data_IF_470889269754
#
_entry.id   IF_470889269754
#
_cell.length_a   1.000
_cell.length_b   1.000
_cell.length_c   1.000
_cell.angle_alpha   90.00
_cell.angle_beta   90.00
_cell.angle_gamma   90.00
#
_symmetry.space_group_name_H-M   'P 1'
#
loop_
_entity.id
_entity.type
_entity.pdbx_description
1 polymer ?
#
# COMPACT_ATOMS: atom_id res chain seq x y z
N UNK A 1 10.71 -4.39 -24.11
CA UNK A 1 10.37 -2.56 -23.99
C UNK A 1 10.26 -2.14 -25.69
N UNK A 2 11.83 -2.40 -26.04
CA UNK A 2 11.47 -1.74 -27.79
C UNK A 2 10.31 -2.20 -28.54
N UNK A 3 9.67 -3.50 -28.05
CA UNK A 3 8.45 -4.26 -28.78
C UNK A 3 7.37 -3.03 -28.31
N UNK A 4 7.20 -2.73 -27.32
CA UNK A 4 6.07 -1.95 -26.57
C UNK A 4 5.82 -0.80 -27.11
N UNK A 5 7.20 -0.42 -28.04
CA UNK A 5 7.40 1.27 -28.15
C UNK A 5 7.30 1.15 -29.06
N UNK A 6 7.45 -0.07 -30.28
CA UNK A 6 7.36 0.19 -31.57
C UNK A 6 5.68 -0.23 -31.68
N UNK A 7 4.94 -0.64 -30.95
CA UNK A 7 3.74 -1.03 -30.65
C UNK A 7 3.49 -2.32 -31.62
N UNK A 8 4.26 -3.30 -31.02
CA UNK A 8 4.43 -4.85 -31.65
C UNK A 8 3.92 -5.46 -30.68
N UNK A 9 3.91 -4.92 -29.83
CA UNK A 9 3.54 -5.42 -28.32
C UNK A 9 2.00 -5.48 -27.89
N UNK A 10 1.35 -6.15 -27.54
CA UNK A 10 -0.15 -5.70 -27.03
C UNK A 10 -0.21 -5.75 -25.77
N UNK A 11 -1.19 -5.15 -25.15
CA UNK A 11 -1.38 -4.75 -23.51
C UNK A 11 -1.74 -5.71 -22.58
N UNK A 12 -2.63 -6.89 -23.67
CA UNK A 12 -2.70 -8.23 -22.80
C UNK A 12 -1.51 -9.06 -22.42
N UNK A 13 -0.43 -9.02 -23.56
CA UNK A 13 0.98 -9.64 -23.28
C UNK A 13 1.64 -8.71 -22.39
N UNK A 14 1.46 -7.76 -21.96
CA UNK A 14 2.30 -6.84 -21.02
C UNK A 14 1.49 -7.09 -19.43
N UNK A 15 0.83 -7.50 -19.46
CA UNK A 15 -0.16 -7.50 -18.01
C UNK A 15 -0.40 -9.06 -17.86
N UNK A 16 0.12 -9.68 -18.91
CA UNK A 16 -0.01 -11.28 -18.27
C UNK A 16 1.15 -11.04 -17.19
N UNK A 17 0.75 -12.13 -16.03
CA UNK A 17 1.10 -12.11 -14.63
C UNK A 17 1.16 -13.83 -14.53
N UNK A 18 1.96 -14.10 -14.12
CA UNK A 18 2.39 -15.50 -13.16
C UNK A 18 1.96 -15.32 -11.95
N UNK A 19 1.36 -16.26 -11.26
CA UNK A 19 0.92 -16.43 -9.90
C UNK A 19 1.81 -16.94 -8.92
N UNK A 20 2.62 -17.08 -8.29
CA UNK A 20 3.52 -17.42 -7.29
C UNK A 20 3.23 -17.81 -6.00
N UNK A 21 3.12 -19.03 -5.10
CA UNK A 21 2.42 -19.06 -3.80
C UNK A 21 3.57 -18.62 -2.86
N UNK A 22 4.00 -17.96 -1.86
CA UNK A 22 4.89 -17.86 -1.09
C UNK A 22 4.41 -18.52 0.39
N UNK A 23 5.08 -19.44 1.27
CA UNK A 23 4.65 -19.78 2.93
C UNK A 23 4.91 -19.00 3.49
N UNK A 24 3.89 -18.65 4.04
CA UNK A 24 3.76 -17.60 4.92
C UNK A 24 4.39 -18.14 6.38
N UNK A 25 4.39 -19.33 6.62
CA UNK A 25 4.58 -19.97 7.75
C UNK A 25 5.55 -21.40 7.79
N UNK A 26 6.25 -21.58 8.60
CA UNK A 26 6.85 -23.10 8.34
C UNK A 26 5.79 -24.40 8.43
N UNK A 27 6.51 -25.27 7.74
CA UNK A 27 5.47 -25.95 7.46
C UNK A 27 3.44 -25.87 7.10
N UNK A 28 3.65 -25.28 5.71
CA UNK A 28 2.64 -25.10 5.53
C UNK A 28 1.64 -26.39 4.87
N UNK A 29 0.09 -26.51 5.71
CA UNK A 29 -0.46 -27.61 5.45
C UNK A 29 -2.22 -27.80 4.31
N UNK A 30 -1.86 -25.85 4.32
CA UNK A 30 -3.22 -25.40 4.14
C UNK A 30 -2.83 -24.20 3.02
N UNK A 31 -3.60 -24.50 1.87
CA UNK A 31 -3.26 -23.40 0.89
C UNK A 31 -3.36 -21.94 1.61
N UNK A 32 -4.29 -21.79 2.92
CA UNK A 32 -4.71 -20.08 2.99
C UNK A 32 -3.61 -19.66 3.41
N UNK A 33 -2.54 -20.70 3.88
CA UNK A 33 -1.10 -20.49 4.56
C UNK A 33 -0.17 -19.98 3.68
N UNK A 34 -0.56 -19.44 2.13
CA UNK A 34 0.24 -19.43 1.22
C UNK A 34 -0.12 -18.04 0.62
N UNK A 35 0.94 -16.88 0.69
CA UNK A 35 0.24 -15.53 0.17
C UNK A 35 0.48 -15.64 -1.14
N UNK A 36 -0.24 -15.57 -2.10
CA UNK A 36 0.38 -15.30 -3.82
C UNK A 36 0.75 -14.16 -3.97
N UNK A 37 1.54 -14.10 -4.84
CA UNK A 37 2.41 -13.09 -5.20
C UNK A 37 2.50 -12.80 -6.84
N UNK A 38 2.10 -12.16 -7.53
CA UNK A 38 1.66 -11.76 -8.93
C UNK A 38 3.08 -11.13 -9.15
N UNK A 39 3.54 -11.90 -10.51
CA UNK A 39 4.95 -11.63 -10.99
C UNK A 39 4.59 -11.43 -12.35
N UNK A 40 4.79 -10.04 -12.15
CA UNK A 40 4.62 -9.35 -13.64
C UNK A 40 5.68 -9.24 -14.50
N UNK A 41 5.69 -9.30 -15.81
CA UNK A 41 6.68 -9.14 -16.67
C UNK A 41 7.62 -7.60 -16.71
N UNK A 42 8.90 -8.07 -16.89
CA UNK A 42 9.44 -6.35 -16.47
C UNK A 42 9.65 -5.14 -17.01
N UNK A 43 8.99 -5.77 -18.31
CA UNK A 43 8.54 -4.35 -19.15
C UNK A 43 7.51 -3.72 -18.47
N UNK A 44 6.57 -4.36 -17.67
CA UNK A 44 5.35 -3.76 -16.81
C UNK A 44 5.82 -3.01 -15.80
N UNK A 45 6.71 -3.69 -15.35
CA UNK A 45 7.43 -3.17 -14.06
C UNK A 45 8.18 -1.62 -13.94
N UNK A 46 8.63 -1.57 -15.24
CA UNK A 46 9.54 -0.50 -15.50
C UNK A 46 8.61 1.01 -16.09
N UNK A 47 7.32 0.48 -17.08
CA UNK A 47 6.31 1.46 -17.34
C UNK A 47 5.89 1.69 -16.20
N UNK A 48 5.59 0.71 -15.15
CA UNK A 48 4.62 1.52 -13.44
C UNK A 48 5.34 2.13 -12.82
N UNK A 49 7.33 1.62 -12.50
CA UNK A 49 8.01 3.03 -11.87
C UNK A 49 7.87 4.19 -12.69
N UNK A 50 7.52 3.69 -13.94
CA UNK A 50 7.99 5.58 -14.72
C UNK A 50 6.73 6.38 -14.09
N UNK A 51 5.47 5.31 -14.70
CA UNK A 51 4.18 5.93 -13.99
C UNK A 51 4.39 6.64 -12.31
N UNK A 52 4.97 5.93 -11.47
CA UNK A 52 4.64 6.15 -10.25
C UNK A 52 5.64 7.48 -10.13
N UNK A 53 6.88 7.40 -10.63
CA UNK A 53 7.47 8.12 -10.42
C UNK A 53 6.98 9.24 -10.51
N UNK A 54 6.32 9.85 -11.72
CA UNK A 54 5.51 10.98 -12.58
C UNK A 54 4.78 11.37 -11.23
N UNK A 55 3.98 10.03 -11.22
CA UNK A 55 2.61 10.52 -10.20
C UNK A 55 3.55 11.15 -8.54
N UNK A 56 4.09 10.68 -8.26
CA UNK A 56 5.21 11.18 -6.98
C UNK A 56 5.11 12.47 -6.83
N UNK A 57 5.40 13.52 -7.99
CA UNK A 57 5.48 14.50 -8.21
C UNK A 57 3.89 15.37 -7.53
N UNK A 58 3.04 14.88 -8.09
CA UNK A 58 1.69 15.08 -7.56
C UNK A 58 1.01 14.51 -6.26
N UNK A 59 1.67 13.81 -5.99
CA UNK A 59 0.99 12.99 -4.75
C UNK A 59 1.50 14.02 -3.47
N UNK A 60 2.80 14.82 -3.57
CA UNK A 60 3.03 16.00 -2.44
C UNK A 60 2.28 16.73 -1.64
N UNK A 61 1.01 17.05 -2.87
CA UNK A 61 0.32 18.06 -2.68
C UNK A 61 -1.50 16.99 -2.54
N UNK A 62 -1.45 16.57 -2.81
CA UNK A 62 -2.35 15.67 -3.08
C UNK A 62 -3.11 15.00 -1.64
N UNK A 63 -1.92 14.32 -0.88
CA UNK A 63 -1.61 13.57 0.54
C UNK A 63 -1.88 14.32 2.21
N UNK A 64 -2.56 13.81 2.87
CA UNK A 64 -2.27 14.64 4.09
C UNK A 64 -0.99 14.55 4.42
N UNK A 65 -0.78 15.75 5.06
CA UNK A 65 0.55 15.56 5.78
C UNK A 65 0.83 14.68 6.81
N UNK A 66 -0.09 13.80 7.70
CA UNK A 66 -0.14 13.07 8.37
C UNK A 66 -0.15 11.20 7.87
N UNK A 67 -0.12 11.70 6.48
CA UNK A 67 -0.19 10.28 5.71
C UNK A 67 1.27 10.01 5.62
N UNK A 68 2.60 8.87 6.45
CA UNK A 68 3.44 8.98 6.25
C UNK A 68 4.07 7.46 5.65
N UNK A 69 3.24 6.67 5.91
CA UNK A 69 3.58 5.12 4.77
C UNK A 69 3.35 5.65 3.11
N UNK A 70 4.50 5.20 2.54
CA UNK A 70 5.24 4.77 1.25
C UNK A 70 5.27 6.31 0.85
N UNK A 71 5.47 7.74 1.15
CA UNK A 71 6.16 8.75 0.85
C UNK A 71 7.56 8.93 1.22
N UNK A 72 8.43 9.21 0.04
CA UNK A 72 9.51 9.59 0.15
C UNK A 72 9.95 10.83 1.22
N UNK A 73 10.77 10.43 1.64
CA UNK A 73 11.70 11.28 2.89
C UNK A 73 10.27 11.36 4.21
N UNK A 74 9.06 10.41 4.51
CA UNK A 74 8.29 10.54 5.55
C UNK A 74 8.93 9.01 5.98
N UNK A 75 9.34 9.30 7.19
CA UNK A 75 9.72 8.22 8.07
C UNK A 75 8.70 7.38 8.82
N UNK A 76 8.26 5.98 9.06
CA UNK A 76 6.99 5.43 9.55
C UNK A 76 7.28 5.75 11.11
N UNK A 77 8.60 6.13 11.80
CA UNK A 77 8.40 6.58 13.35
C UNK A 77 7.72 7.55 13.43
N UNK A 78 7.52 9.42 12.40
CA UNK A 78 6.72 9.89 12.55
C UNK A 78 5.39 10.00 12.90
N UNK A 79 4.81 8.37 12.17
CA UNK A 79 3.40 7.87 12.25
C UNK A 79 2.77 7.04 13.78
N UNK A 80 4.19 7.38 14.73
CA UNK A 80 3.59 7.10 16.27
C UNK A 80 3.23 8.08 17.26
N UNK A 81 3.48 9.19 16.32
CA UNK A 81 3.13 10.40 17.36
C UNK A 81 1.63 10.81 17.41
N UNK A 82 1.23 10.64 16.24
CA UNK A 82 -0.04 10.56 16.50
C UNK A 82 -1.33 9.90 17.16
N UNK A 83 -0.96 8.53 17.01
CA UNK A 83 -2.09 7.78 17.92
C UNK A 83 -1.12 8.30 19.19
N UNK A 84 -0.14 8.62 19.49
CA UNK A 84 0.19 8.73 21.33
C UNK A 84 -0.54 10.38 21.22
N UNK A 85 -0.30 11.58 20.72
CA UNK A 85 -0.95 12.31 20.62
C UNK A 85 -3.15 12.01 21.29
N UNK A 86 -3.32 11.17 20.56
CA UNK A 86 -4.63 10.60 20.42
C UNK A 86 -4.87 9.66 22.22
N UNK A 87 -4.48 9.41 22.45
CA UNK A 87 -3.88 8.41 23.28
C UNK A 87 -3.78 9.10 24.73
N UNK A 88 -2.98 9.82 24.65
CA UNK A 88 -2.99 11.20 25.69
C UNK A 88 -4.02 11.84 25.58
N UNK A 89 -4.32 12.02 24.84
CA UNK A 89 -5.81 13.33 24.81
C UNK A 89 -6.94 12.92 25.86
N UNK A 90 -7.21 11.64 25.18
CA UNK A 90 -8.69 10.90 25.89
C UNK A 90 -8.10 10.37 27.25
N UNK A 91 -6.82 9.81 27.68
CA UNK A 91 -6.56 9.57 29.23
C UNK A 91 -6.88 10.87 29.84
N UNK A 92 -6.16 12.10 29.71
CA UNK A 92 -6.05 13.26 30.31
C UNK A 92 -7.76 13.95 30.50
N UNK A 93 -8.70 13.82 29.49
CA UNK A 93 -9.99 13.87 29.04
C UNK A 93 -10.56 14.14 30.64
N UNK A 94 -11.12 14.38 31.28
CA UNK A 94 -12.00 14.26 32.31
C UNK A 94 -13.87 14.68 32.20
N UNK A 95 -14.26 14.80 31.31
CA UNK A 95 -15.52 15.94 30.57
C UNK A 95 -16.49 14.52 30.52
N UNK A 96 -17.46 14.47 31.66
CA UNK A 96 -18.80 13.79 31.58
C UNK A 96 -19.57 14.47 30.67
N UNK A 97 -20.05 15.18 29.62
CA UNK A 97 -20.65 15.90 28.96
C UNK A 97 -20.57 15.27 27.27
N UNK A 98 -19.50 14.90 26.44
CA UNK A 98 -19.07 14.25 25.39
C UNK A 98 -18.61 13.41 25.48
N UNK A 99 -19.53 12.26 25.04
CA UNK A 99 -17.97 11.26 24.71
C UNK A 99 -16.98 10.72 23.25
N UNK A 100 -16.32 10.54 23.68
CA UNK A 100 -14.93 10.39 22.43
C UNK A 100 -13.98 9.03 22.29
N UNK A 101 -13.91 9.04 20.86
CA UNK A 101 -13.48 7.56 20.80
C UNK A 101 -12.82 7.60 19.50
N UNK A 102 -10.80 6.88 20.28
CA UNK A 102 -10.02 6.96 19.10
C UNK A 102 -10.95 5.47 18.26
N UNK A 103 -10.86 5.52 17.20
CA UNK A 103 -10.80 4.62 16.04
C UNK A 103 -9.91 3.72 15.08
N UNK A 104 -9.37 3.16 15.27
CA UNK A 104 -8.86 1.95 14.87
C UNK A 104 -9.04 1.69 13.41
N UNK A 105 -8.94 1.74 12.03
CA UNK A 105 -9.31 0.91 11.00
C UNK A 105 -8.10 0.51 10.06
N UNK A 106 -8.41 -1.10 9.65
CA UNK A 106 -7.90 -1.59 9.14
C UNK A 106 -8.28 -2.42 8.05
N UNK A 107 -8.02 -2.30 6.65
CA UNK A 107 -8.61 -2.82 5.28
C UNK A 107 -7.98 -4.17 4.72
N UNK A 108 -8.54 -4.86 5.45
CA UNK A 108 -8.14 -6.34 4.86
C UNK A 108 -8.17 -6.60 3.77
N UNK A 109 -7.22 -6.99 2.45
CA UNK A 109 -6.79 -7.53 1.31
C UNK A 109 -6.92 -6.09 0.29
N UNK A 110 -6.30 -4.94 1.16
CA UNK A 110 -6.28 -3.83 0.60
C UNK A 110 -6.12 -3.51 -0.67
N UNK A 111 -4.74 -4.24 -1.25
CA UNK A 111 -4.61 -4.11 -2.94
C UNK A 111 -5.61 -5.17 -3.81
N UNK A 112 -6.58 -6.16 -3.25
CA UNK A 112 -7.22 -6.81 -3.96
C UNK A 112 -8.88 -6.08 -4.12
N UNK A 113 -8.92 -5.41 -3.33
CA UNK A 113 -10.20 -4.65 -3.17
C UNK A 113 -10.24 -3.07 -3.33
N UNK A 114 -9.69 -2.72 -4.58
CA UNK A 114 -9.17 -1.51 -5.21
C UNK A 114 -10.71 -1.47 -6.12
N UNK A 115 -11.35 0.12 -6.08
CA UNK A 115 -12.53 -0.96 -7.34
C UNK A 115 -12.06 0.27 -8.13
#
# INVERSE_FOLDING_TARGET
MTDFISGSTTIQQLNSTQIVLVPQVANTELVTQHRPISLCNYSYKILSKVLANRLNLLLQVIISPTQNTFVPTRQIQDNILVPHEVFHYLKLRKSTKKFEMGVKLDMNKAYDRVE
#
